data_IF_154454440539
#
_entry.id   IF_154454440539
#
_cell.length_a   1.000
_cell.length_b   1.000
_cell.length_c   1.000
_cell.angle_alpha   90.00
_cell.angle_beta   90.00
_cell.angle_gamma   90.00
#
_symmetry.space_group_name_H-M   'P 1'
#
loop_
_entity.id
_entity.type
_entity.pdbx_description
1 polymer ?
#
# COMPACT_ATOMS: atom_id res chain seq x y z
N UNK A 1 -8.65 -7.83 22.58
CA UNK A 1 -7.30 -8.82 22.50
C UNK A 1 -7.60 -8.91 20.75
N UNK A 2 -6.01 -9.02 19.66
CA UNK A 2 -5.58 -8.63 18.81
C UNK A 2 -6.80 -9.02 17.54
N UNK A 3 -7.62 -10.49 17.71
CA UNK A 3 -8.64 -10.98 17.34
C UNK A 3 -9.58 -9.55 17.48
N UNK A 4 -10.03 -9.61 18.20
CA UNK A 4 -11.15 -8.04 19.03
C UNK A 4 -11.05 -6.86 18.27
N UNK A 5 -9.90 -6.64 18.06
CA UNK A 5 -9.45 -5.51 16.94
C UNK A 5 -9.92 -5.56 15.60
N UNK A 6 -9.43 -6.47 14.87
CA UNK A 6 -9.73 -7.22 13.49
C UNK A 6 -11.43 -7.18 13.42
N UNK A 7 -12.03 -8.15 14.37
CA UNK A 7 -13.54 -8.22 14.39
C UNK A 7 -14.43 -6.39 14.69
N UNK A 8 -13.86 -5.60 15.19
CA UNK A 8 -14.38 -4.65 15.26
C UNK A 8 -14.27 -3.99 14.47
N UNK A 9 -12.84 -4.28 13.64
CA UNK A 9 -12.39 -3.09 11.93
C UNK A 9 -13.74 -3.80 11.36
N UNK A 10 -14.06 -5.61 11.50
CA UNK A 10 -14.96 -5.54 9.74
C UNK A 10 -16.12 -5.58 10.77
N UNK A 11 -16.38 -5.17 11.31
CA UNK A 11 -18.03 -4.89 12.20
C UNK A 11 -18.15 -3.53 11.76
N UNK A 12 -17.39 -2.63 11.69
CA UNK A 12 -16.65 -1.13 11.40
C UNK A 12 -17.32 -0.65 9.66
N UNK A 13 -17.53 -2.05 8.76
CA UNK A 13 -17.53 -1.70 7.27
C UNK A 13 -19.31 -1.76 7.11
N UNK A 14 -20.05 -1.61 8.17
CA UNK A 14 -21.30 -0.84 8.29
C UNK A 14 -21.81 0.58 8.50
N UNK A 15 -20.31 0.85 9.09
CA UNK A 15 -20.88 2.40 9.64
C UNK A 15 -20.64 3.56 7.91
N UNK A 16 -21.64 4.22 7.81
CA UNK A 16 -21.64 5.17 6.75
C UNK A 16 -20.38 5.95 6.52
N UNK A 17 -20.05 6.65 7.34
CA UNK A 17 -18.46 7.06 7.34
C UNK A 17 -17.32 6.10 6.96
N UNK A 18 -17.22 4.87 7.49
CA UNK A 18 -15.94 3.72 6.75
C UNK A 18 -16.87 3.78 5.20
N UNK A 19 -18.04 3.39 4.80
CA UNK A 19 -18.42 3.57 3.32
C UNK A 19 -18.00 4.26 2.91
N UNK A 20 -18.15 5.88 3.32
CA UNK A 20 -17.75 6.97 2.39
C UNK A 20 -15.92 6.73 1.80
N UNK A 21 -15.28 6.79 3.07
CA UNK A 21 -14.17 6.34 2.67
C UNK A 21 -13.46 5.19 1.92
N UNK A 22 -14.34 4.25 2.06
CA UNK A 22 -14.25 3.11 1.49
C UNK A 22 -14.57 3.31 -0.04
N UNK A 23 -15.92 3.77 -0.56
CA UNK A 23 -16.25 4.48 -1.68
C UNK A 23 -15.48 5.80 -2.14
N UNK A 24 -14.93 6.69 -1.48
CA UNK A 24 -14.39 7.30 -1.94
C UNK A 24 -12.75 6.76 -2.34
N UNK A 25 -12.08 5.53 -1.69
CA UNK A 25 -11.48 4.53 -2.35
C UNK A 25 -11.15 3.87 -3.57
N UNK A 26 -12.59 3.24 -3.72
CA UNK A 26 -12.66 2.70 -4.88
C UNK A 26 -12.93 3.80 -6.19
N UNK A 27 -13.76 4.80 -5.78
CA UNK A 27 -13.77 5.83 -6.80
C UNK A 27 -12.58 6.54 -7.58
N UNK A 28 -11.25 6.23 -6.28
CA UNK A 28 -9.70 7.09 -6.60
C UNK A 28 -9.39 6.37 -7.31
N UNK A 29 -9.24 4.91 -6.88
CA UNK A 29 -8.61 3.57 -7.56
C UNK A 29 -9.35 3.26 -9.26
N UNK A 30 -10.43 3.70 -9.50
CA UNK A 30 -10.66 3.71 -10.70
C UNK A 30 -11.24 4.63 -11.93
N UNK A 31 -11.23 6.08 -11.10
CA UNK A 31 -10.49 7.37 -11.43
C UNK A 31 -9.00 7.23 -12.07
N UNK A 32 -8.10 6.93 -11.12
CA UNK A 32 -6.65 6.57 -11.39
C UNK A 32 -6.23 5.64 -12.66
N UNK A 33 -7.17 4.41 -12.48
CA UNK A 33 -7.30 3.72 -13.58
C UNK A 33 -7.51 3.98 -14.95
N UNK A 34 -8.33 4.92 -14.85
CA UNK A 34 -9.35 5.66 -16.12
C UNK A 34 -8.00 6.76 -16.79
N UNK A 35 -7.52 7.15 -16.04
CA UNK A 35 -6.85 8.70 -16.19
C UNK A 35 -5.35 8.08 -16.45
N UNK A 36 -5.43 6.88 -16.03
CA UNK A 36 -3.57 6.42 -15.96
C UNK A 36 -3.71 6.07 -17.80
N UNK A 37 -4.85 4.96 -17.96
CA UNK A 37 -4.90 4.31 -19.62
C UNK A 37 -5.22 5.58 -20.44
N UNK A 38 -6.19 6.36 -20.17
CA UNK A 38 -6.38 7.22 -21.52
C UNK A 38 -4.96 8.05 -21.18
N UNK A 39 -4.48 8.79 -20.16
CA UNK A 39 -2.88 9.64 -20.33
C UNK A 39 -1.66 8.51 -20.98
N UNK A 40 -1.97 6.64 -20.87
CA UNK A 40 -0.95 6.13 -21.64
C UNK A 40 -1.37 6.00 -22.94
N UNK A 41 -2.47 5.85 -23.46
CA UNK A 41 -2.88 5.83 -24.48
C UNK A 41 -2.67 6.75 -25.12
N UNK A 42 -3.16 7.87 -24.68
CA UNK A 42 -2.89 9.54 -25.25
C UNK A 42 -1.14 9.46 -25.77
N UNK A 43 -0.25 8.88 -24.51
CA UNK A 43 0.89 9.70 -25.16
C UNK A 43 1.68 8.88 -26.04
N UNK A 44 1.33 7.31 -26.20
CA UNK A 44 2.11 5.78 -26.95
C UNK A 44 1.37 6.71 -28.24
N UNK A 45 -0.07 7.48 -28.49
CA UNK A 45 -0.59 7.59 -29.74
C UNK A 45 0.13 8.84 -30.35
N UNK A 46 0.72 9.69 -29.08
CA UNK A 46 1.78 10.86 -29.56
C UNK A 46 3.45 10.21 -30.11
N UNK A 47 3.57 9.65 -29.10
CA UNK A 47 4.97 8.99 -29.41
C UNK A 47 5.38 8.53 -30.36
N UNK A 48 4.44 7.54 -30.87
CA UNK A 48 3.98 6.20 -32.15
C UNK A 48 3.28 6.30 -32.58
N UNK A 49 3.88 7.01 -33.98
CA UNK A 49 3.01 7.86 -35.16
C UNK A 49 2.29 6.25 -35.39
N UNK A 50 0.68 6.34 -36.16
CA UNK A 50 0.86 5.24 -36.87
C UNK A 50 0.91 4.58 -38.25
N UNK A 51 1.86 5.55 -38.99
CA UNK A 51 2.38 4.85 -40.21
C UNK A 51 3.71 5.99 -40.21
N UNK A 52 5.18 5.18 -40.55
CA UNK A 52 5.94 5.79 -41.18
C UNK A 52 6.67 5.94 -42.47
N UNK A 53 6.11 7.21 -42.81
CA UNK A 53 6.42 7.28 -44.65
C UNK A 53 7.97 7.52 -44.64
N UNK A 54 8.96 6.59 -45.07
CA UNK A 54 9.95 6.78 -45.35
C UNK A 54 10.21 7.12 -47.14
N UNK A 55 10.75 8.47 -47.12
CA UNK A 55 11.01 8.79 -48.05
C UNK A 55 11.71 7.68 -49.01
N UNK A 56 11.30 7.63 -50.78
CA UNK A 56 11.91 6.46 -51.44
C UNK A 56 11.85 5.05 -51.22
N UNK A 57 10.54 4.67 -50.10
CA UNK A 57 10.68 3.59 -49.82
C UNK A 57 9.22 2.82 -49.95
N UNK A 58 8.04 3.70 -49.55
CA UNK A 58 6.84 3.33 -50.00
C UNK A 58 6.39 3.61 -47.82
N UNK A 59 5.14 3.14 -47.87
CA UNK A 59 4.99 2.57 -46.44
C UNK A 59 5.23 1.21 -45.99
N UNK A 60 6.39 0.80 -45.02
CA UNK A 60 6.57 -0.01 -44.26
C UNK A 60 6.05 -0.68 -43.13
N UNK A 61 5.27 -2.08 -43.62
CA UNK A 61 4.56 -2.78 -42.68
C UNK A 61 5.28 -3.61 -41.27
N UNK A 62 6.54 -3.62 -41.95
CA UNK A 62 7.22 -4.16 -41.01
C UNK A 62 7.72 -3.30 -39.51
N UNK A 63 7.21 -2.03 -39.65
CA UNK A 63 7.28 -0.92 -38.91
C UNK A 63 6.18 -1.57 -37.19
N UNK A 64 4.90 -2.24 -37.71
CA UNK A 64 4.27 -2.35 -36.95
C UNK A 64 4.76 -3.45 -36.00
N UNK A 65 5.51 -4.01 -36.41
CA UNK A 65 6.31 -5.48 -35.36
C UNK A 65 7.41 -4.22 -34.32
N UNK A 66 8.32 -3.75 -34.71
CA UNK A 66 8.85 -3.23 -34.11
C UNK A 66 8.28 -2.27 -33.49
N UNK A 67 7.31 -1.10 -33.60
CA UNK A 67 6.52 -0.42 -32.83
C UNK A 67 5.65 -0.82 -31.98
N UNK A 68 5.14 -2.24 -32.49
CA UNK A 68 4.31 -3.11 -31.28
C UNK A 68 5.28 -3.20 -30.31
N UNK A 69 6.41 -4.06 -30.50
CA UNK A 69 7.73 -4.53 -29.39
C UNK A 69 7.73 -3.11 -28.24
N UNK A 70 8.34 -1.77 -29.40
CA UNK A 70 8.43 -0.66 -28.79
C UNK A 70 7.64 -0.09 -27.60
N UNK A 71 6.07 -0.23 -27.96
CA UNK A 71 5.01 0.25 -27.25
C UNK A 71 4.40 -1.19 -25.95
N UNK A 72 4.66 -2.04 -25.94
CA UNK A 72 4.82 -2.93 -25.35
C UNK A 72 5.69 -2.72 -24.23
N UNK A 73 7.34 -2.50 -23.95
CA UNK A 73 8.01 -2.02 -23.85
C UNK A 73 7.58 -0.92 -23.18
N UNK A 74 7.38 0.48 -23.71
CA UNK A 74 7.07 1.55 -22.92
C UNK A 74 6.08 1.18 -22.26
N UNK A 75 4.93 0.63 -22.58
CA UNK A 75 3.69 0.75 -21.44
C UNK A 75 4.61 -0.64 -20.59
N UNK A 76 5.13 -1.26 -19.95
CA UNK A 76 5.52 -2.11 -18.87
C UNK A 76 6.39 -1.31 -18.26
N UNK A 77 7.48 0.01 -19.17
CA UNK A 77 8.48 0.80 -18.39
C UNK A 77 7.65 1.87 -17.42
N UNK A 78 6.29 2.71 -18.38
CA UNK A 78 5.42 3.25 -17.73
C UNK A 78 4.36 3.11 -17.08
N UNK A 79 3.80 1.65 -16.99
CA UNK A 79 3.44 1.43 -15.96
C UNK A 79 3.54 0.99 -14.38
N UNK A 80 5.35 0.66 -14.60
CA UNK A 80 6.05 0.45 -13.05
C UNK A 80 6.93 1.80 -12.72
N UNK A 81 7.02 2.99 -13.47
CA UNK A 81 7.08 3.92 -13.09
C UNK A 81 5.57 4.80 -12.63
N UNK A 82 4.47 4.65 -13.10
CA UNK A 82 3.24 5.15 -13.08
C UNK A 82 2.88 3.95 -11.71
N UNK A 83 3.44 3.10 -11.13
CA UNK A 83 2.86 2.23 -9.75
C UNK A 83 3.46 3.12 -8.69
N UNK A 84 4.53 3.96 -8.80
CA UNK A 84 4.92 4.76 -7.77
C UNK A 84 4.26 5.76 -6.89
N UNK A 85 4.11 7.10 -8.07
CA UNK A 85 2.68 8.08 -7.52
C UNK A 85 1.28 7.86 -7.42
N UNK A 86 0.89 6.40 -8.21
CA UNK A 86 -0.37 5.98 -7.78
C UNK A 86 -0.37 5.30 -6.14
N UNK A 87 0.75 4.57 -5.83
CA UNK A 87 0.64 3.95 -4.70
C UNK A 87 1.50 5.33 -3.51
N UNK A 88 1.55 6.22 -3.94
CA UNK A 88 2.10 7.10 -3.17
C UNK A 88 0.76 8.14 -2.77
N UNK A 89 -0.31 8.27 -3.65
CA UNK A 89 -1.31 9.04 -3.73
C UNK A 89 -2.39 7.88 -2.96
N UNK A 90 -2.18 6.96 -3.22
CA UNK A 90 -3.18 5.98 -2.29
C UNK A 90 -2.70 6.33 -0.73
N UNK A 91 -1.49 5.64 -0.60
CA UNK A 91 -1.11 5.24 0.94
C UNK A 91 -0.85 6.95 1.71
N UNK A 92 -0.61 8.07 0.97
CA UNK A 92 -0.62 9.65 1.58
C UNK A 92 -2.00 9.97 2.14
N UNK A 93 -3.11 9.59 0.95
CA UNK A 93 -4.60 10.28 1.33
C UNK A 93 -5.35 9.21 1.69
N UNK A 94 -5.45 7.77 1.61
CA UNK A 94 -6.34 7.08 2.50
C UNK A 94 -5.61 6.34 4.09
N UNK A 95 -4.58 6.62 4.35
CA UNK A 95 -4.38 6.01 5.49
C UNK A 95 -4.60 6.97 6.36
N UNK A 96 -4.19 8.21 6.40
CA UNK A 96 -4.54 9.10 6.99
C UNK A 96 -6.06 9.38 7.93
N UNK A 97 -7.14 9.60 6.77
CA UNK A 97 -8.31 10.08 6.16
C UNK A 97 -9.03 8.95 7.22
N UNK A 98 -8.32 7.62 7.25
CA UNK A 98 -9.08 6.50 7.65
C UNK A 98 -8.94 6.17 9.13
N UNK A 99 -7.61 6.82 9.52
CA UNK A 99 -6.65 6.54 10.85
C UNK A 99 -7.47 7.64 11.79
N UNK A 100 -8.03 9.07 11.02
CA UNK A 100 -8.80 10.05 11.54
C UNK A 100 -10.11 9.65 11.53
N UNK A 101 -10.91 8.71 10.76
CA UNK A 101 -11.98 8.29 11.05
C UNK A 101 -12.31 7.25 11.87
N UNK A 102 -11.31 6.33 12.44
CA UNK A 102 -11.38 5.88 13.62
C UNK A 102 -10.97 6.12 14.47
N UNK A 103 -10.47 7.04 15.51
CA UNK A 103 -9.78 8.05 16.05
C UNK A 103 -11.57 8.91 16.21
N UNK A 104 -11.72 9.67 15.10
CA UNK A 104 -13.24 10.20 16.02
C UNK A 104 -13.99 9.90 15.91
N UNK A 105 -14.29 8.01 15.77
CA UNK A 105 -15.26 7.17 16.14
C UNK A 105 -15.25 6.84 17.62
N UNK A 106 -13.57 6.01 17.99
CA UNK A 106 -13.58 4.91 18.86
C UNK A 106 -12.86 5.66 20.25
N UNK A 107 -11.94 7.13 19.94
CA UNK A 107 -11.15 8.26 20.93
C UNK A 107 -11.94 9.63 20.68
N UNK A 108 -12.87 9.86 20.40
CA UNK A 108 -13.66 10.90 20.67
C UNK A 108 -12.61 12.05 21.62
N UNK A 109 -12.03 11.81 22.54
CA UNK A 109 -11.67 12.30 23.32
C UNK A 109 -9.82 12.99 23.23
N UNK A 110 -9.58 12.25 22.22
CA UNK A 110 -8.63 12.91 21.60
C UNK A 110 -8.43 14.72 20.76
N UNK A 111 -7.19 15.14 20.80
CA UNK A 111 -7.28 16.52 20.38
C UNK A 111 -6.77 16.34 19.06
N UNK A 112 -6.91 16.94 17.58
CA UNK A 112 -6.89 16.75 16.29
C UNK A 112 -5.23 16.15 16.31
N UNK A 113 -5.00 15.15 15.61
CA UNK A 113 -3.45 14.79 15.11
C UNK A 113 -2.93 16.18 14.75
N UNK A 114 -1.77 16.18 15.42
CA UNK A 114 -0.29 16.84 14.42
C UNK A 114 -0.19 16.29 13.70
N UNK A 115 -0.13 17.10 11.98
CA UNK A 115 1.04 17.06 11.38
C UNK A 115 2.22 16.59 11.68
N UNK A 116 2.46 15.26 10.60
CA UNK A 116 3.73 14.42 10.69
C UNK A 116 4.62 15.59 9.54
N UNK A 117 5.77 16.05 9.67
CA UNK A 117 6.92 16.36 9.19
C UNK A 117 6.61 15.42 7.63
N UNK A 118 7.09 16.35 6.76
CA UNK A 118 7.04 15.52 5.08
C UNK A 118 8.80 15.09 5.85
N UNK A 119 9.72 15.81 6.44
CA UNK A 119 11.27 15.25 6.55
C UNK A 119 11.11 14.00 7.22
N UNK A 120 9.97 13.60 7.79
CA UNK A 120 9.93 12.48 9.17
C UNK A 120 9.04 11.08 8.32
N UNK A 121 8.46 11.36 7.42
CA UNK A 121 7.66 10.51 6.83
C UNK A 121 8.51 10.05 5.76
N UNK A 122 9.49 11.13 4.72
CA UNK A 122 10.83 10.20 3.69
C UNK A 122 11.87 9.21 4.26
N UNK A 123 11.99 10.10 5.63
CA UNK A 123 13.00 9.37 6.33
C UNK A 123 12.81 7.83 6.87
N UNK A 124 11.65 7.64 7.07
CA UNK A 124 10.89 6.78 7.75
C UNK A 124 10.68 5.77 6.23
N UNK A 125 10.12 5.93 5.32
CA UNK A 125 9.85 5.67 4.06
C UNK A 125 11.47 5.03 3.46
N UNK A 126 11.72 5.44 3.34
CA UNK A 126 13.50 5.64 3.37
C UNK A 126 14.07 4.44 3.97
N UNK A 127 13.97 4.16 5.13
CA UNK A 127 14.64 3.42 6.32
C UNK A 127 13.39 2.07 6.33
N UNK A 128 12.21 2.15 5.63
CA UNK A 128 11.27 0.79 5.28
C UNK A 128 11.90 0.18 4.07
N UNK A 129 12.31 1.14 2.96
CA UNK A 129 12.59 0.21 2.05
C UNK A 129 13.67 -0.72 1.96
N UNK A 130 14.57 0.05 3.10
CA UNK A 130 16.04 -0.96 3.77
C UNK A 130 15.48 -2.15 4.40
N UNK A 131 14.62 -1.83 4.71
CA UNK A 131 13.61 -3.43 5.51
C UNK A 131 13.08 -4.63 4.72
N UNK A 132 12.63 -4.12 3.98
CA UNK A 132 11.96 -4.57 2.81
C UNK A 132 12.79 -5.22 1.66
N UNK A 133 13.56 -4.48 1.47
CA UNK A 133 14.54 -5.40 0.42
C UNK A 133 15.66 -6.25 1.22
N UNK A 134 15.77 -5.92 2.53
CA UNK A 134 16.74 -7.06 3.31
C UNK A 134 15.56 -7.97 3.65
N UNK A 135 14.60 -7.61 4.11
CA UNK A 135 13.38 -9.22 4.32
C UNK A 135 13.11 -9.86 2.84
N UNK A 136 12.92 -9.20 1.85
CA UNK A 136 12.58 -9.73 0.89
C UNK A 136 13.89 -10.52 0.08
N UNK A 137 15.18 -10.22 0.11
CA UNK A 137 16.35 -10.75 0.10
C UNK A 137 16.24 -12.15 0.75
N UNK A 138 15.93 -11.89 2.31
CA UNK A 138 16.38 -13.36 3.13
C UNK A 138 14.54 -14.34 2.60
N UNK A 139 13.88 -13.75 2.60
CA UNK A 139 12.74 -14.55 2.23
C UNK A 139 13.24 -15.64 0.97
N UNK A 140 13.37 -14.52 -0.12
CA UNK A 140 13.85 -15.10 -1.44
C UNK A 140 15.12 -16.26 -1.26
N UNK A 141 15.62 -16.42 0.20
CA UNK A 141 16.74 -17.37 0.24
C UNK A 141 15.76 -18.51 0.89
N UNK A 142 14.95 -18.28 1.50
CA UNK A 142 14.32 -19.13 2.45
C UNK A 142 12.80 -20.23 1.65
N UNK A 143 12.68 -19.15 0.82
CA UNK A 143 11.01 -19.92 0.01
C UNK A 143 12.03 -21.28 -1.21
N UNK A 144 13.23 -21.43 -1.26
CA UNK A 144 14.37 -22.64 -1.97
C UNK A 144 13.75 -23.86 -0.93
N UNK A 145 14.12 -23.60 0.63
CA UNK A 145 14.13 -24.63 1.37
C UNK A 145 12.71 -24.73 1.98
N UNK A 146 11.90 -23.98 2.02
CA UNK A 146 10.54 -24.01 2.46
C UNK A 146 9.66 -25.04 1.69
N UNK A 147 9.80 -25.42 0.78
CA UNK A 147 8.81 -26.04 -0.19
C UNK A 147 6.90 -25.86 -0.27
N UNK A 148 6.62 -26.71 0.25
CA UNK A 148 5.00 -26.88 0.78
C UNK A 148 4.28 -25.29 1.80
N UNK A 149 5.29 -25.43 2.51
CA UNK A 149 5.20 -24.88 3.85
C UNK A 149 5.54 -22.87 2.84
N UNK A 150 5.52 -22.53 1.54
CA UNK A 150 5.52 -21.23 1.59
C UNK A 150 4.35 -20.48 1.59
N UNK A 151 3.32 -20.95 1.71
CA UNK A 151 1.95 -20.15 2.24
C UNK A 151 2.34 -19.46 3.62
N UNK A 152 2.95 -19.69 4.43
CA UNK A 152 3.40 -19.70 5.83
C UNK A 152 4.81 -18.94 6.04
N UNK A 153 5.41 -19.22 5.47
CA UNK A 153 6.59 -18.09 4.89
C UNK A 153 5.54 -16.78 4.47
N UNK A 154 5.20 -16.55 3.32
CA UNK A 154 4.50 -15.80 2.96
C UNK A 154 3.51 -14.47 4.01
N UNK A 155 2.45 -15.30 4.31
CA UNK A 155 2.07 -14.92 5.56
C UNK A 155 3.15 -14.07 6.95
N UNK A 156 4.29 -14.96 7.48
CA UNK A 156 5.15 -13.95 8.41
C UNK A 156 5.81 -12.94 8.06
N UNK A 157 6.27 -13.38 6.34
CA UNK A 157 7.24 -12.05 5.78
C UNK A 157 6.35 -11.04 5.45
N UNK A 158 4.89 -11.26 5.15
CA UNK A 158 4.09 -10.23 4.92
C UNK A 158 3.55 -9.20 5.85
N UNK A 159 3.11 -10.43 6.66
CA UNK A 159 2.28 -9.73 7.93
C UNK A 159 3.56 -8.80 8.84
N UNK A 160 5.31 -9.83 8.69
CA UNK A 160 6.25 -8.17 9.30
C UNK A 160 6.26 -7.12 8.80
N UNK A 161 6.36 -7.13 7.28
CA UNK A 161 6.24 -5.96 6.56
C UNK A 161 4.91 -4.64 6.89
N UNK A 162 4.09 -5.56 6.91
CA UNK A 162 2.57 -5.05 6.56
C UNK A 162 2.73 -4.21 8.38
N UNK A 163 2.54 -5.34 9.30
CA UNK A 163 2.87 -4.85 10.78
C UNK A 163 3.79 -4.02 11.57
N UNK A 164 4.63 -4.19 10.71
CA UNK A 164 5.70 -2.83 11.23
C UNK A 164 5.40 -1.79 10.76
N UNK A 165 4.63 -1.40 8.90
CA UNK A 165 4.37 0.26 8.59
C UNK A 165 2.99 0.41 9.11
N UNK A 166 2.53 -0.35 9.18
CA UNK A 166 1.17 0.00 9.57
C UNK A 166 0.99 0.92 10.84
N UNK A 167 1.54 0.30 11.76
CA UNK A 167 1.84 0.41 13.22
C UNK A 167 3.08 1.93 13.24
N UNK A 168 3.83 1.51 12.59
CA UNK A 168 4.81 3.09 12.69
C UNK A 168 3.89 4.24 12.34
N UNK A 169 3.19 4.21 10.83
CA UNK A 169 2.42 5.03 10.25
C UNK A 169 1.09 5.45 11.64
N UNK A 170 1.03 4.53 12.14
CA UNK A 170 -0.45 4.97 13.25
C UNK A 170 0.27 5.58 14.15
N UNK A 171 1.46 5.10 14.62
CA UNK A 171 1.87 5.41 16.49
C UNK A 171 2.50 7.34 15.93
N UNK A 172 3.26 6.95 14.67
CA UNK A 172 4.31 8.57 14.14
C UNK A 172 3.51 9.60 14.10
N UNK A 173 2.04 9.56 13.42
CA UNK A 173 1.13 10.76 14.28
C UNK A 173 0.84 11.32 15.13
N UNK A 174 1.30 10.33 16.11
CA UNK A 174 0.40 10.83 18.00
C UNK A 174 1.84 11.31 18.29
N UNK A 175 2.59 10.22 18.58
CA UNK A 175 4.19 10.17 19.05
C UNK A 175 5.66 10.75 18.79
N UNK A 176 5.26 10.88 17.19
CA UNK A 176 6.39 11.49 16.53
C UNK A 176 7.25 10.07 15.91
N UNK A 177 8.10 10.10 15.38
CA UNK A 177 9.03 9.16 14.52
C UNK A 177 9.83 8.54 16.52
N UNK A 178 10.56 8.77 16.73
CA UNK A 178 11.62 8.03 17.69
C UNK A 178 10.64 8.04 18.59
N UNK A 179 9.50 8.17 19.33
CA UNK A 179 8.88 7.25 20.47
C UNK A 179 7.76 5.92 19.52
N UNK A 180 7.71 6.44 18.50
CA UNK A 180 7.13 4.99 18.04
C UNK A 180 7.98 3.89 17.85
N UNK A 181 9.40 4.47 17.33
CA UNK A 181 10.30 3.35 16.86
C UNK A 181 10.23 2.48 18.51
N UNK A 182 10.22 3.41 19.54
CA UNK A 182 10.51 3.17 20.76
C UNK A 182 8.99 1.91 21.48
N UNK A 183 7.80 2.36 20.89
CA UNK A 183 6.61 1.56 20.91
C UNK A 183 6.70 0.11 20.50
N UNK A 184 7.05 0.31 19.28
CA UNK A 184 7.47 -0.76 18.05
C UNK A 184 8.09 -1.86 18.64
N UNK A 185 9.41 -1.00 19.32
CA UNK A 185 10.30 -2.33 19.63
C UNK A 185 9.93 -3.26 20.91
N UNK A 186 9.29 -2.50 21.46
CA UNK A 186 8.73 -3.15 22.86
C UNK A 186 7.12 -4.04 22.81
N UNK A 187 6.81 -3.78 21.54
CA UNK A 187 5.64 -4.86 21.03
C UNK A 187 5.82 -5.16 19.70
N UNK A 188 6.57 -5.63 19.48
CA UNK A 188 7.00 -6.37 18.20
C UNK A 188 6.27 -7.50 17.88
N UNK A 189 6.26 -8.35 18.49
CA UNK A 189 5.54 -9.88 18.50
C UNK A 189 4.05 -9.31 18.37
N UNK A 190 3.09 -8.42 19.23
CA UNK A 190 2.31 -8.13 18.73
C UNK A 190 1.76 -7.48 17.89
N UNK A 191 2.41 -6.21 17.56
CA UNK A 191 2.87 -5.83 15.88
C UNK A 191 3.29 -6.68 14.87
N UNK A 192 3.41 -8.04 14.93
CA UNK A 192 4.18 -9.10 14.37
C UNK A 192 3.20 -10.06 13.76
N UNK A 193 2.15 -10.32 14.92
CA UNK A 193 1.02 -11.16 14.93
C UNK A 193 -0.09 -10.73 14.40
N UNK A 194 -0.33 -9.46 14.85
CA UNK A 194 -1.41 -8.85 14.10
C UNK A 194 -1.37 -8.78 12.48
N UNK A 195 -0.18 -8.20 12.17
CA UNK A 195 0.41 -7.64 10.90
C UNK A 195 -0.03 -9.36 10.06
N UNK A 196 0.57 -10.38 10.29
CA UNK A 196 0.07 -11.35 9.96
C UNK A 196 -1.13 -12.28 9.74
N UNK A 197 -2.13 -11.87 10.42
CA UNK A 197 -3.30 -12.07 10.68
C UNK A 197 -4.17 -11.31 9.79
N UNK A 198 -3.45 -10.07 9.55
CA UNK A 198 -3.78 -9.13 7.96
C UNK A 198 -3.20 -9.69 6.73
N UNK A 199 -2.61 -10.64 6.60
CA UNK A 199 -1.31 -11.44 5.85
C UNK A 199 -2.05 -12.42 5.04
N UNK A 200 -3.36 -12.65 5.55
CA UNK A 200 -3.93 -13.93 5.68
C UNK A 200 -4.87 -13.57 4.14
N UNK A 201 -6.43 -12.61 4.75
CA UNK A 201 -7.50 -12.19 3.42
C UNK A 201 -6.22 -11.48 1.96
N UNK A 202 -5.04 -10.84 2.82
CA UNK A 202 -3.99 -10.47 1.24
C UNK A 202 -4.21 -11.52 0.25
N UNK A 203 -4.21 -12.79 0.73
CA UNK A 203 -4.33 -13.80 -0.52
C UNK A 203 -5.39 -14.26 -1.15
N UNK A 204 -6.69 -13.14 -0.78
CA UNK A 204 -7.77 -13.30 -1.60
C UNK A 204 -8.39 -11.97 -2.29
N UNK A 205 -7.80 -12.26 -3.53
CA UNK A 205 -7.99 -10.90 -4.59
C UNK A 205 -8.69 -10.00 -4.53
N UNK A 206 -9.98 -10.22 -3.99
CA UNK A 206 -10.74 -9.30 -3.86
C UNK A 206 -10.89 -8.35 -2.25
N UNK A 207 -10.54 -9.23 -1.65
CA UNK A 207 -10.35 -9.04 -0.39
C UNK A 207 -9.13 -8.08 0.37
N UNK A 208 -8.02 -8.46 -0.77
CA UNK A 208 -6.91 -7.41 -0.89
C UNK A 208 -6.87 -5.95 -0.75
N UNK A 209 -8.39 -5.74 -1.51
CA UNK A 209 -8.64 -4.05 -2.01
C UNK A 209 -9.03 -3.45 -0.68
N UNK A 210 -10.07 -4.12 0.53
CA UNK A 210 -10.04 -3.61 1.74
C UNK A 210 -8.81 -3.59 2.68
N UNK A 211 -7.90 -3.91 2.52
CA UNK A 211 -5.99 -4.55 3.62
C UNK A 211 -5.77 -3.14 3.50
N UNK A 212 -5.84 -2.01 3.68
CA UNK A 212 -5.47 -0.42 3.06
C UNK A 212 -6.09 -0.24 4.71
N UNK A 213 -7.57 -0.14 4.07
CA UNK A 213 -8.07 -0.04 4.94
C UNK A 213 -8.24 -0.41 6.55
N UNK A 214 -8.43 -1.45 6.36
CA UNK A 214 -8.36 -2.76 7.49
C UNK A 214 -6.82 -2.50 8.54
N UNK A 215 -6.06 -2.59 7.58
CA UNK A 215 -4.83 -2.45 8.08
C UNK A 215 -4.42 -0.81 9.05
N UNK A 216 -5.09 0.35 8.72
CA UNK A 216 -4.92 1.59 8.93
C UNK A 216 -5.52 1.60 10.24
N UNK A 217 -6.69 0.75 10.58
CA UNK A 217 -7.83 0.64 11.01
C UNK A 217 -7.21 0.02 12.49
N UNK A 218 -6.94 -1.32 12.24
CA UNK A 218 -6.64 -2.33 12.95
C UNK A 218 -5.11 -1.63 13.97
N UNK A 219 -4.05 -0.88 12.89
CA UNK A 219 -2.88 -0.28 13.68
C UNK A 219 -3.35 0.47 14.47
N UNK A 220 -3.90 1.35 14.37
CA UNK A 220 -4.18 2.82 15.03
C UNK A 220 -5.09 1.99 16.54
N UNK A 221 -6.06 1.34 16.24
CA UNK A 221 -6.43 0.48 17.88
C UNK A 221 -5.31 -0.17 18.47
N UNK A 222 -4.39 -0.72 17.50
CA UNK A 222 -3.44 -1.42 18.69
C UNK A 222 -2.34 -0.50 19.06
N UNK A 223 -2.43 0.69 18.49
CA UNK A 223 -1.51 2.07 18.54
C UNK A 223 -2.00 2.04 20.32
N UNK A 224 -3.20 2.77 19.91
CA UNK A 224 -3.76 3.54 21.59
C UNK A 224 -4.08 2.32 22.38
N UNK A 225 -4.40 0.91 22.36
CA UNK A 225 -4.12 -0.06 22.90
C UNK A 225 -2.81 0.14 23.97
N UNK A 226 -1.45 -0.66 23.16
CA UNK A 226 -0.20 -0.70 23.79
C UNK A 226 0.10 0.85 24.00
N UNK A 227 -0.22 2.33 23.90
CA UNK A 227 0.08 3.26 24.38
C UNK A 227 -0.39 3.25 25.64
N UNK A 228 -1.65 2.75 26.10
CA UNK A 228 -2.27 3.08 27.12
C UNK A 228 -1.62 1.93 28.57
N UNK A 229 -0.81 1.29 28.45
CA UNK A 229 -0.03 0.11 29.07
C UNK A 229 1.11 0.89 29.29
#
# INVERSE_FOLDING_TARGET
MILDDFFRSVGQMSDPRFRSVLMKGLALTIGLLIAVTVAMTWLVGFLVPDTLSLPFIGDVSWVDGLAWWASFLLMIVLSVVLMVPVAGAFTGIFLDDVADAVEARHYPELPPAPDVPMVETIRDSLGFLGVILGVNLIALILFFFVGPLAPILFWAVNGYLLGREYFQLAAMRRVGRAEANRLRSRNNVQIWLAGTLMAIPLSIPLVNLLIPILGAATFTHLFHRVSRR
#
